data_IF_446616280401
#
_entry.id   IF_446616280401
#
_cell.length_a   1.000
_cell.length_b   1.000
_cell.length_c   1.000
_cell.angle_alpha   90.00
_cell.angle_beta   90.00
_cell.angle_gamma   90.00
#
_symmetry.space_group_name_H-M   'P 1'
#
loop_
_entity.id
_entity.type
_entity.pdbx_description
1 polymer ?
#
# COMPACT_ATOMS: atom_id res chain seq x y z
N UNK A 1 7.39 3.66 -17.99
CA UNK A 1 7.98 2.81 -16.61
C UNK A 1 9.29 2.33 -17.04
N UNK A 2 10.08 2.40 -16.47
CA UNK A 2 11.92 2.22 -17.11
C UNK A 2 12.06 0.52 -16.25
N UNK A 3 11.35 -0.41 -15.48
CA UNK A 3 12.09 -1.59 -14.76
C UNK A 3 10.45 -1.91 -14.22
N UNK A 4 10.13 -3.38 -14.26
CA UNK A 4 8.98 -3.95 -13.25
C UNK A 4 9.89 -5.12 -12.22
N UNK A 5 8.78 -5.14 -11.27
CA UNK A 5 9.38 -6.06 -10.42
C UNK A 5 7.83 -6.92 -10.25
N UNK A 6 7.80 -7.64 -10.19
CA UNK A 6 6.79 -9.11 -10.60
C UNK A 6 6.69 -10.44 -9.60
N UNK A 7 6.00 -10.97 -8.86
CA UNK A 7 5.71 -12.16 -8.74
C UNK A 7 4.70 -12.55 -8.93
N UNK A 8 4.76 -13.70 -10.22
CA UNK A 8 3.83 -14.62 -10.53
C UNK A 8 2.93 -15.64 -9.86
N UNK A 9 3.44 -15.73 -8.41
CA UNK A 9 2.70 -16.50 -7.35
C UNK A 9 0.83 -16.31 -8.16
N UNK A 10 0.46 -15.53 -7.88
CA UNK A 10 -1.16 -14.93 -8.63
C UNK A 10 -2.11 -14.95 -7.43
N UNK A 11 -2.80 -15.28 -7.96
CA UNK A 11 -4.12 -14.40 -6.66
C UNK A 11 -4.77 -15.81 -6.00
N UNK A 12 -3.98 -16.77 -6.16
CA UNK A 12 -4.70 -18.21 -5.62
C UNK A 12 -4.54 -18.05 -3.71
N UNK A 13 -6.14 -17.52 -3.30
CA UNK A 13 -6.52 -17.85 -1.86
C UNK A 13 -5.33 -19.04 -1.30
N UNK A 14 -4.75 -20.15 -2.06
CA UNK A 14 -3.76 -20.99 -0.90
C UNK A 14 -2.53 -20.61 -1.15
N UNK A 15 -1.71 -19.67 -2.19
CA UNK A 15 -0.28 -19.29 -2.09
C UNK A 15 -0.34 -18.23 -1.03
N UNK A 16 -0.84 -17.68 -0.31
CA UNK A 16 -0.97 -16.51 0.91
C UNK A 16 -0.04 -15.37 0.03
N UNK A 17 0.60 -15.01 1.06
CA UNK A 17 1.70 -13.96 0.80
C UNK A 17 2.88 -13.86 -0.10
N UNK A 18 3.07 -12.86 -1.44
CA UNK A 18 4.01 -13.36 -2.13
C UNK A 18 4.22 -11.77 -2.42
N UNK A 19 5.62 -11.40 -1.67
CA UNK A 19 6.12 -10.19 -1.78
C UNK A 19 7.18 -10.24 -3.14
N UNK A 20 6.69 -9.09 -3.72
CA UNK A 20 7.72 -8.71 -5.15
C UNK A 20 8.52 -7.89 -4.91
N UNK A 21 8.82 -6.86 -3.83
CA UNK A 21 10.40 -6.84 -3.27
C UNK A 21 10.11 -6.18 -1.91
N UNK A 22 11.15 -6.71 -1.55
CA UNK A 22 11.64 -6.18 0.45
C UNK A 22 12.88 -5.15 -0.42
N UNK A 23 12.60 -3.98 0.67
CA UNK A 23 13.77 -2.96 0.90
C UNK A 23 13.94 -2.86 2.37
N UNK A 24 15.19 -3.10 2.32
CA UNK A 24 15.65 -3.16 4.28
C UNK A 24 16.89 -1.93 4.15
N UNK A 25 17.47 -0.80 3.00
CA UNK A 25 18.33 0.36 2.90
C UNK A 25 17.76 1.44 2.78
N UNK A 26 18.32 2.22 2.98
CA UNK A 26 18.32 3.48 2.17
C UNK A 26 18.18 3.28 0.63
N UNK A 27 16.96 3.40 0.35
CA UNK A 27 17.04 3.57 -1.14
C UNK A 27 15.66 5.02 -2.04
N UNK A 28 16.01 4.25 -3.17
CA UNK A 28 15.04 5.24 -3.93
C UNK A 28 14.85 4.83 -5.30
N UNK A 29 13.36 4.37 -5.89
CA UNK A 29 12.89 3.88 -6.72
C UNK A 29 12.07 5.02 -7.97
N UNK A 30 12.42 4.92 -8.90
CA UNK A 30 11.88 5.86 -9.81
C UNK A 30 11.78 5.20 -11.18
N UNK A 31 10.38 5.35 -11.82
CA UNK A 31 9.41 4.73 -12.74
C UNK A 31 9.58 3.55 -12.45
N UNK A 32 9.35 2.94 -11.68
CA UNK A 32 9.03 1.24 -11.66
C UNK A 32 7.75 0.74 -11.25
N UNK A 33 7.80 -0.08 -12.01
CA UNK A 33 5.97 -0.85 -12.28
C UNK A 33 6.15 -2.23 -10.71
N UNK A 34 5.72 -2.08 -9.66
CA UNK A 34 5.44 -3.53 -8.85
C UNK A 34 4.24 -4.04 -8.62
N UNK A 35 4.60 -5.33 -9.44
CA UNK A 35 3.11 -6.22 -9.77
C UNK A 35 2.78 -7.01 -8.70
N UNK A 36 1.61 -6.95 -7.99
CA UNK A 36 1.50 -8.20 -7.18
C UNK A 36 -0.30 -7.96 -6.67
N UNK A 37 -0.09 -8.94 -5.68
CA UNK A 37 -1.33 -9.22 -5.04
C UNK A 37 -1.33 -8.70 -3.24
N UNK A 38 -1.15 -10.24 -2.76
CA UNK A 38 -1.09 -9.61 -1.35
C UNK A 38 0.32 -9.50 -0.70
N UNK A 39 1.02 -8.68 0.11
CA UNK A 39 2.24 -8.22 0.57
C UNK A 39 2.95 -7.66 -0.53
N UNK A 40 2.55 -6.39 -1.56
CA UNK A 40 3.41 -6.55 -2.59
C UNK A 40 4.83 -6.12 -2.36
N UNK A 41 4.60 -4.85 -1.50
CA UNK A 41 5.98 -4.15 -1.54
C UNK A 41 6.25 -4.25 0.41
N UNK A 42 7.23 -4.79 0.47
CA UNK A 42 7.69 -5.09 1.78
C UNK A 42 8.73 -3.49 2.33
N UNK A 43 8.31 -2.70 2.39
CA UNK A 43 8.98 -1.52 2.98
C UNK A 43 9.21 -1.89 4.44
N UNK A 44 10.25 -2.66 4.60
CA UNK A 44 10.47 -3.11 5.83
C UNK A 44 11.38 -2.33 6.62
N UNK A 45 12.29 -1.15 6.72
CA UNK A 45 12.94 -0.85 7.39
C UNK A 45 13.46 0.29 6.45
N UNK A 46 14.49 1.50 7.47
CA UNK A 46 15.21 2.58 6.53
C UNK A 46 14.58 3.39 6.23
N UNK A 47 15.11 4.41 5.14
CA UNK A 47 14.47 5.68 4.57
C UNK A 47 14.34 5.32 2.86
N UNK A 48 12.97 5.56 2.81
CA UNK A 48 12.28 4.95 1.26
C UNK A 48 11.89 6.04 0.23
N UNK A 49 12.35 5.96 -0.51
CA UNK A 49 11.60 7.00 -1.31
C UNK A 49 11.09 6.34 -2.92
N UNK A 50 9.88 6.39 -3.16
CA UNK A 50 8.72 6.01 -4.14
C UNK A 50 8.11 7.18 -5.22
N UNK A 51 8.82 7.28 -6.41
CA UNK A 51 8.57 8.44 -6.58
C UNK A 51 8.01 8.13 -8.34
N UNK A 52 6.67 8.29 -9.09
CA UNK A 52 6.25 8.23 -10.56
C UNK A 52 5.93 6.50 -10.90
N UNK A 53 5.74 5.71 -9.39
CA UNK A 53 6.06 4.16 -9.61
C UNK A 53 4.48 4.08 -9.98
N UNK A 54 4.31 2.65 -10.44
CA UNK A 54 2.83 2.02 -10.73
C UNK A 54 3.09 1.31 -9.89
N UNK A 55 1.79 0.83 -8.60
CA UNK A 55 1.84 -0.20 -7.52
C UNK A 55 1.04 -0.97 -7.50
N UNK A 56 0.53 -2.41 -7.92
CA UNK A 56 -0.28 -3.19 -7.95
C UNK A 56 -0.24 -4.40 -6.35
N UNK A 57 -1.89 -4.06 -6.16
CA UNK A 57 -2.36 -5.37 -5.09
C UNK A 57 -3.39 -5.08 -4.33
N UNK A 58 -3.92 -5.85 -3.81
CA UNK A 58 -4.89 -6.60 -2.94
C UNK A 58 -4.99 -6.19 -1.63
N UNK A 59 -4.28 -6.91 -0.78
CA UNK A 59 -4.41 -7.01 0.91
C UNK A 59 -3.09 -6.63 1.46
N UNK A 60 -3.33 -5.70 1.97
CA UNK A 60 -1.46 -4.97 3.16
C UNK A 60 -0.52 -4.77 1.79
N UNK A 61 -0.81 -4.80 0.81
CA UNK A 61 0.12 -4.61 -0.31
C UNK A 61 1.36 -3.42 -0.24
N UNK A 62 1.47 -2.38 0.56
CA UNK A 62 1.91 -1.75 0.87
C UNK A 62 2.68 -1.88 2.32
N UNK A 63 3.38 -2.27 3.32
CA UNK A 63 3.65 -2.87 4.60
C UNK A 63 5.02 -2.61 5.14
N UNK A 64 4.97 -2.54 6.24
CA UNK A 64 6.36 -2.60 7.15
C UNK A 64 6.70 -1.97 7.79
N UNK A 65 7.93 -1.31 8.51
CA UNK A 65 8.30 -0.12 9.40
C UNK A 65 8.99 0.49 8.67
N UNK A 66 9.37 0.88 7.47
CA UNK A 66 10.60 1.74 6.91
C UNK A 66 9.59 3.40 7.25
N UNK A 67 10.88 4.12 7.16
CA UNK A 67 10.30 5.79 6.91
C UNK A 67 10.01 5.79 5.29
N UNK A 68 8.97 5.45 4.78
CA UNK A 68 8.69 5.55 3.45
C UNK A 68 7.82 6.45 2.57
N UNK A 69 8.25 7.30 1.75
CA UNK A 69 7.59 8.40 1.13
C UNK A 69 6.98 8.03 -0.41
N UNK A 70 5.61 7.88 -0.74
CA UNK A 70 5.43 7.69 -2.25
C UNK A 70 5.37 9.07 -2.78
N UNK A 71 5.37 9.74 -3.56
CA UNK A 71 5.40 10.52 -4.62
C UNK A 71 4.91 10.75 -5.86
N UNK A 72 4.04 11.03 -6.45
CA UNK A 72 3.55 11.04 -7.78
C UNK A 72 3.30 9.35 -8.41
N UNK A 73 3.24 8.81 -7.41
CA UNK A 73 2.89 7.40 -7.75
C UNK A 73 1.00 7.16 -8.32
N UNK A 74 1.22 5.96 -8.98
CA UNK A 74 0.19 5.39 -9.19
C UNK A 74 -0.50 4.28 -8.35
N UNK A 75 -1.53 4.25 -7.43
CA UNK A 75 -1.55 2.87 -6.50
C UNK A 75 -3.19 2.36 -7.12
N UNK A 76 -3.02 1.04 -7.70
CA UNK A 76 -3.70 0.27 -8.12
C UNK A 76 -4.31 -0.92 -7.27
N UNK A 77 -5.42 -0.59 -6.84
CA UNK A 77 -6.14 -1.65 -5.92
C UNK A 77 -6.77 -3.05 -7.41
N UNK A 78 -6.43 -4.14 -7.06
CA UNK A 78 -6.60 -5.53 -7.84
C UNK A 78 -8.02 -6.19 -6.96
N UNK A 79 -8.49 -7.01 -7.76
CA UNK A 79 -9.71 -7.77 -7.26
C UNK A 79 -9.36 -9.12 -7.20
N UNK A 80 -9.45 -9.45 -5.61
CA UNK A 80 -9.44 -10.69 -5.41
C UNK A 80 -10.48 -11.25 -4.10
N UNK A 81 -11.27 -11.82 -5.06
CA UNK A 81 -12.68 -12.79 -4.38
C UNK A 81 -13.45 -11.72 -3.18
N UNK A 82 -14.40 -11.91 -2.34
CA UNK A 82 -15.43 -11.23 -1.62
C UNK A 82 -14.19 -10.64 0.07
N UNK A 83 -12.56 -11.09 -0.50
CA UNK A 83 -12.25 -10.26 0.72
C UNK A 83 -11.99 -8.40 0.59
N UNK A 84 -11.50 -8.34 1.78
CA UNK A 84 -11.44 -6.85 2.30
C UNK A 84 -10.53 -6.48 1.68
N UNK A 85 -9.63 -5.08 1.13
CA UNK A 85 -8.96 -4.44 0.63
C UNK A 85 -7.81 -3.64 1.24
N UNK A 86 -6.94 -3.64 1.59
CA UNK A 86 -6.32 -2.34 2.78
C UNK A 86 -4.72 -2.40 2.14
N UNK A 87 -4.85 -0.59 1.37
CA UNK A 87 -3.57 -0.10 0.63
C UNK A 87 -2.48 -0.47 1.69
N UNK A 88 -2.41 0.01 2.52
CA UNK A 88 -0.81 -0.09 3.43
C UNK A 88 -1.32 -1.03 5.28
N UNK A 89 -0.36 -1.19 5.22
CA UNK A 89 -0.29 -2.35 6.47
C UNK A 89 1.14 -1.91 7.63
N UNK A 90 1.58 -0.66 8.23
CA UNK A 90 2.36 -0.24 8.48
C UNK A 90 2.73 -0.74 9.95
N UNK A 91 3.84 -1.44 10.03
CA UNK A 91 4.34 -2.41 11.15
C UNK A 91 5.07 -1.52 12.54
N UNK A 92 5.23 -0.48 12.86
CA UNK A 92 5.62 -0.07 13.51
C UNK A 92 5.97 -0.45 14.96
N UNK A 93 6.65 -0.66 15.36
CA UNK A 93 6.50 -1.54 16.44
C UNK A 93 6.73 -1.00 18.10
N UNK A 94 7.57 -0.04 17.99
CA UNK A 94 7.53 1.14 19.36
C UNK A 94 7.15 2.19 19.11
N UNK A 95 6.62 3.31 19.87
CA UNK A 95 6.21 4.77 19.92
C UNK A 95 7.49 5.51 19.49
N UNK A 96 8.78 5.81 19.85
CA UNK A 96 10.50 6.02 19.92
C UNK A 96 10.71 5.53 17.82
N UNK A 97 10.05 4.58 17.46
CA UNK A 97 10.28 4.18 15.96
C UNK A 97 9.78 5.60 15.12
N UNK A 98 10.66 5.88 14.00
CA UNK A 98 10.74 6.99 12.61
C UNK A 98 9.96 6.31 11.67
N UNK A 99 9.52 5.02 12.10
CA UNK A 99 8.60 4.67 10.91
C UNK A 99 7.49 4.92 10.36
N UNK A 100 6.91 5.26 9.36
CA UNK A 100 5.23 5.38 8.55
C UNK A 100 5.70 5.55 7.33
N UNK A 101 4.26 5.56 7.15
CA UNK A 101 4.32 5.45 5.50
C UNK A 101 3.28 6.41 5.20
N UNK A 102 3.92 7.28 3.95
CA UNK A 102 3.39 8.79 3.86
C UNK A 102 3.46 8.76 2.17
N UNK A 103 1.74 8.66 1.72
CA UNK A 103 1.52 9.07 0.37
C UNK A 103 1.06 10.55 -0.09
N UNK A 104 1.77 10.82 -1.13
CA UNK A 104 1.73 12.48 -1.48
C UNK A 104 1.30 12.85 -3.07
N UNK A 105 0.71 12.92 -3.16
CA UNK A 105 0.31 13.17 -4.41
C UNK A 105 0.25 12.54 -5.58
N UNK A 106 -0.46 11.01 -4.90
CA UNK A 106 -0.56 10.21 -5.43
C UNK A 106 -2.19 9.70 -6.20
N UNK A 107 -2.28 9.15 -7.16
CA UNK A 107 -3.52 8.63 -7.15
C UNK A 107 -3.41 7.61 -7.19
N UNK A 108 -4.76 6.96 -6.30
CA UNK A 108 -5.01 5.91 -5.77
C UNK A 108 -6.54 5.51 -6.99
N UNK A 109 -6.54 4.28 -7.24
CA UNK A 109 -7.68 4.22 -7.78
C UNK A 109 -8.14 2.49 -7.98
N UNK A 110 -9.23 1.99 -8.56
CA UNK A 110 -8.75 0.14 -8.90
C UNK A 110 -8.40 0.24 -9.82
N UNK A 111 -7.95 -0.85 -10.03
CA UNK A 111 -7.38 -1.53 -11.40
C UNK A 111 -8.52 -2.15 -12.47
N UNK A 112 -7.68 -2.42 -13.53
CA UNK A 112 -8.98 -3.14 -14.84
C UNK A 112 -9.57 -4.63 -14.57
N UNK A 113 -9.02 -5.37 -13.75
CA UNK A 113 -9.14 -6.40 -13.44
C UNK A 113 -10.20 -6.11 -12.34
N UNK A 114 -10.59 -5.13 -11.72
CA UNK A 114 -11.42 -4.68 -10.49
C UNK A 114 -12.73 -5.01 -11.15
N UNK A 115 -13.34 -5.72 -9.98
CA UNK A 115 -15.10 -6.43 -10.54
C UNK A 115 -15.66 -5.31 -11.02
N UNK A 116 -16.81 -5.17 -11.86
CA UNK A 116 -18.10 -4.46 -12.80
C UNK A 116 -18.43 -4.00 -11.08
N UNK A 117 -18.77 -5.17 -10.74
CA UNK A 117 -19.41 -4.69 -9.16
C UNK A 117 -18.61 -4.37 -8.07
N UNK A 118 -18.33 -3.06 -8.15
CA UNK A 118 -17.29 -1.91 -7.38
C UNK A 118 -17.96 -1.87 -5.79
N UNK A 119 -19.25 -1.97 -5.62
CA UNK A 119 -20.01 -1.87 -4.46
C UNK A 119 -20.12 -3.35 -3.35
N UNK A 120 -19.78 -4.40 -3.94
CA UNK A 120 -19.62 -5.30 -2.90
C UNK A 120 -18.23 -5.33 -1.70
N UNK A 121 -17.35 -4.79 -2.41
CA UNK A 121 -15.81 -5.41 -1.81
C UNK A 121 -15.43 -4.11 -1.36
N UNK A 122 -15.55 -3.82 0.27
CA UNK A 122 -14.42 -2.59 0.69
C UNK A 122 -13.66 -2.66 0.65
N UNK A 123 -12.62 -1.77 0.75
CA UNK A 123 -11.81 -1.04 -0.20
C UNK A 123 -10.88 0.04 1.13
N UNK A 124 -10.03 -0.05 2.09
CA UNK A 124 -9.40 0.95 3.29
C UNK A 124 -7.95 1.24 2.41
N UNK A 125 -7.91 2.56 3.49
CA UNK A 125 -6.64 2.47 3.03
C UNK A 125 -5.29 2.10 3.81
N UNK A 126 -6.03 1.67 4.77
CA UNK A 126 -4.89 0.74 5.64
C UNK A 126 -5.54 0.00 6.89
N UNK A 127 -4.49 -0.67 7.43
CA UNK A 127 -5.13 -1.27 9.10
C UNK A 127 -3.62 -1.32 9.37
N UNK A 128 -3.67 -0.97 10.71
CA UNK A 128 -2.46 -1.42 12.12
C UNK A 128 -2.16 -2.63 11.58
N UNK A 129 -0.87 -2.91 11.11
CA UNK A 129 0.03 -4.04 11.08
C UNK A 129 0.27 -4.66 12.78
N UNK A 130 0.96 -3.35 13.66
CA UNK A 130 1.81 -3.78 15.15
C UNK A 130 0.97 -2.50 16.04
N UNK A 131 0.91 -2.76 17.21
CA UNK A 131 0.72 -1.91 18.26
C UNK A 131 0.44 -0.30 18.32
N UNK A 132 2.06 0.07 17.30
CA UNK A 132 2.56 1.49 17.61
C UNK A 132 1.87 1.73 15.91
N UNK A 133 1.42 1.18 15.29
CA UNK A 133 1.37 1.28 13.62
C UNK A 133 0.73 3.07 13.51
N UNK A 134 1.67 3.68 12.44
CA UNK A 134 1.41 5.19 11.98
C UNK A 134 -0.08 4.77 10.85
N UNK A 135 -0.90 3.64 11.08
CA UNK A 135 -2.24 3.80 10.53
C UNK A 135 -3.23 3.10 11.02
N UNK A 136 -4.48 4.23 11.51
CA UNK A 136 -4.59 4.28 12.68
C UNK A 136 -6.14 2.84 12.87
N UNK A 137 -6.45 2.74 13.81
CA UNK A 137 -7.09 2.79 15.53
C UNK A 137 -6.94 2.55 16.60
N UNK A 138 -5.54 3.17 17.12
CA UNK A 138 -6.09 3.40 19.00
C UNK A 138 -4.82 3.76 19.62
N UNK A 139 -3.66 4.16 18.56
CA UNK A 139 -2.30 4.52 19.56
C UNK A 139 -1.65 5.37 17.98
N UNK A 140 -2.40 6.13 16.84
CA UNK A 140 -2.13 6.11 15.32
C UNK A 140 -2.00 7.71 14.64
N UNK A 141 -1.83 8.08 14.09
CA UNK A 141 -1.52 9.33 12.87
C UNK A 141 -1.75 8.75 11.70
N UNK A 142 -3.17 8.67 11.44
CA UNK A 142 -3.95 9.44 10.28
C UNK A 142 -3.99 10.58 9.75
N UNK A 143 -3.87 10.97 8.64
CA UNK A 143 -3.94 12.47 8.68
C UNK A 143 -3.98 12.17 7.09
N UNK A 144 -5.76 12.90 6.38
CA UNK A 144 -5.93 13.61 5.15
C UNK A 144 -5.90 14.79 5.09
N UNK A 145 -5.33 15.11 3.66
CA UNK A 145 -5.06 16.69 3.69
C UNK A 145 -4.99 17.27 2.08
N UNK A 146 -6.08 17.91 2.20
CA UNK A 146 -6.36 17.97 0.79
C UNK A 146 -6.41 17.25 -0.43
N UNK A 147 -7.05 16.04 0.11
CA UNK A 147 -7.58 15.26 -1.02
C UNK A 147 -8.89 15.56 -1.63
N UNK A 148 -8.69 14.70 -3.04
CA UNK A 148 -10.05 15.14 -3.92
C UNK A 148 -10.26 13.78 -4.57
N UNK A 149 -11.48 13.57 -4.82
CA UNK A 149 -12.16 12.59 -5.59
C UNK A 149 -13.30 12.22 -4.48
N UNK A 150 -14.15 11.14 -5.36
CA UNK A 150 -15.30 10.33 -4.63
C UNK A 150 -15.00 9.68 -3.13
N UNK A 151 -13.67 8.76 -3.30
CA UNK A 151 -13.00 8.95 -2.21
C UNK A 151 -12.95 9.47 -1.03
N UNK A 152 -12.84 10.84 -1.12
CA UNK A 152 -12.07 11.69 0.08
C UNK A 152 -12.55 12.53 0.43
N UNK A 153 -13.79 11.80 1.13
CA UNK A 153 -14.85 12.35 1.85
C UNK A 153 -14.61 11.99 3.29
N UNK A 154 -14.61 12.72 4.23
CA UNK A 154 -14.33 12.31 5.52
C UNK A 154 -15.07 12.42 6.10
N UNK A 155 -16.19 12.83 5.90
CA UNK A 155 -17.71 13.29 6.53
C UNK A 155 -18.76 11.90 6.24
N UNK A 156 -18.47 10.83 7.25
CA UNK A 156 -19.71 9.81 7.49
C UNK A 156 -20.99 10.11 7.68
#
# INVERSE_FOLDING_TARGET
MNITFENTAGPDQETGQAVELVSEVDSAFYRCKLDGYQDTLYAKSNKQFYRECDIYGTIDFIFGDASAVFQNCNIYVRFLGGNVKTITAEGREKPEGNGGIIIHNCTITAAEDFSENRTSIKTYMGRPWRNYSRTSVDTIYYAEYNNRGRGSKTTG
#
